data_IF_704821887106
#
_entry.id   IF_704821887106
#
_cell.length_a   1.000
_cell.length_b   1.000
_cell.length_c   1.000
_cell.angle_alpha   90.00
_cell.angle_beta   90.00
_cell.angle_gamma   90.00
#
_symmetry.space_group_name_H-M   'P 1'
#
loop_
_entity.id
_entity.type
_entity.pdbx_description
1 polymer ?
#
# COMPACT_ATOMS: atom_id res chain seq x y z
N UNK A 1 -21.89 -10.66 -44.71
CA UNK A 1 -22.00 -10.18 -43.81
C UNK A 1 -21.28 -11.32 -42.60
N UNK A 2 -20.62 -12.54 -42.92
CA UNK A 2 -19.84 -12.87 -41.75
C UNK A 2 -18.98 -12.71 -41.51
N UNK A 3 -18.07 -11.69 -42.70
CA UNK A 3 -16.88 -11.64 -41.71
C UNK A 3 -16.86 -10.21 -40.32
N UNK A 4 -17.89 -9.26 -40.25
CA UNK A 4 -17.62 -8.26 -39.64
C UNK A 4 -17.56 -8.89 -38.14
N UNK A 5 -18.33 -10.13 -38.03
CA UNK A 5 -18.55 -10.69 -36.90
C UNK A 5 -18.33 -10.97 -36.32
N UNK A 6 -17.05 -11.69 -36.73
CA UNK A 6 -15.86 -12.14 -35.95
C UNK A 6 -14.50 -11.54 -35.58
N UNK A 7 -14.44 -9.94 -35.92
CA UNK A 7 -13.95 -8.97 -36.20
C UNK A 7 -14.32 -8.38 -34.25
N UNK A 8 -15.39 -8.21 -34.69
CA UNK A 8 -16.45 -7.61 -33.00
C UNK A 8 -16.07 -8.63 -31.98
N UNK A 9 -16.35 -9.80 -32.00
CA UNK A 9 -15.78 -11.11 -31.32
C UNK A 9 -14.39 -10.97 -30.69
N UNK A 10 -13.76 -10.62 -31.56
CA UNK A 10 -12.21 -10.37 -31.32
C UNK A 10 -11.82 -9.12 -30.39
N UNK A 11 -12.59 -8.02 -30.62
CA UNK A 11 -12.24 -6.84 -29.72
C UNK A 11 -13.02 -6.98 -28.60
N UNK A 12 -13.97 -7.94 -28.01
CA UNK A 12 -14.33 -8.04 -27.11
C UNK A 12 -13.82 -8.71 -26.63
N UNK A 13 -12.93 -9.84 -26.56
CA UNK A 13 -12.21 -10.69 -25.43
C UNK A 13 -10.99 -9.97 -25.28
N UNK A 14 -10.30 -9.29 -26.25
CA UNK A 14 -9.42 -8.56 -25.82
C UNK A 14 -9.87 -7.36 -24.95
N UNK A 15 -11.21 -6.85 -24.42
CA UNK A 15 -11.38 -5.82 -23.53
C UNK A 15 -11.71 -6.42 -22.88
N UNK A 16 -11.65 -7.62 -22.31
CA UNK A 16 -12.01 -8.44 -21.33
C UNK A 16 -10.64 -9.16 -20.67
N UNK A 17 -9.22 -8.79 -21.23
CA UNK A 17 -8.30 -8.71 -20.44
C UNK A 17 -7.72 -8.23 -19.11
N UNK A 18 -8.28 -8.85 -18.17
CA UNK A 18 -8.35 -8.36 -16.61
C UNK A 18 -7.41 -7.25 -16.79
N UNK A 19 -8.51 -5.92 -16.17
CA UNK A 19 -8.02 -4.93 -15.86
C UNK A 19 -8.39 -5.76 -14.18
N UNK A 20 -7.23 -6.43 -13.72
CA UNK A 20 -7.08 -6.59 -12.41
C UNK A 20 -6.84 -5.44 -11.39
N UNK A 21 -7.96 -5.10 -10.69
CA UNK A 21 -7.81 -4.15 -10.25
C UNK A 21 -6.68 -4.20 -9.05
N UNK A 22 -6.00 -4.43 -8.98
CA UNK A 22 -4.87 -4.46 -8.05
C UNK A 22 -4.80 -3.59 -7.11
N UNK A 23 -5.89 -3.55 -5.61
CA UNK A 23 -5.96 -2.99 -4.40
C UNK A 23 -4.52 -2.96 -3.95
N UNK A 24 -4.12 -1.72 -3.53
CA UNK A 24 -2.87 -1.38 -2.49
C UNK A 24 -2.69 -2.71 -1.50
N UNK A 25 -1.59 -3.05 -1.57
CA UNK A 25 -1.62 -4.07 -0.54
C UNK A 25 -1.02 -3.31 1.02
N UNK A 26 -1.42 -2.69 2.00
CA UNK A 26 -0.63 -2.15 3.18
C UNK A 26 -0.04 -2.94 4.04
N UNK A 27 0.28 -4.03 3.97
CA UNK A 27 0.99 -4.86 5.15
C UNK A 27 2.20 -4.84 4.83
N UNK A 28 2.78 -4.82 5.64
CA UNK A 28 4.77 -4.46 5.45
C UNK A 28 5.33 -3.52 6.51
N UNK A 29 6.63 -3.14 6.17
CA UNK A 29 7.15 -2.69 6.83
C UNK A 29 7.77 -1.54 6.31
N UNK A 30 7.53 -0.18 7.16
CA UNK A 30 7.60 0.78 6.43
C UNK A 30 8.52 1.86 7.87
N UNK A 31 10.02 2.21 7.14
CA UNK A 31 11.10 2.79 7.70
C UNK A 31 10.60 4.65 7.36
N UNK A 32 11.04 5.43 8.71
CA UNK A 32 10.25 6.21 9.42
C UNK A 32 11.49 7.61 9.21
N UNK A 33 11.32 8.24 8.36
CA UNK A 33 12.19 9.42 8.32
C UNK A 33 12.32 10.18 9.75
N UNK A 34 13.28 10.94 9.38
CA UNK A 34 13.60 12.07 10.61
C UNK A 34 13.07 13.37 10.64
N UNK A 35 12.04 13.35 10.00
CA UNK A 35 11.14 14.79 9.56
C UNK A 35 10.51 15.36 10.97
N UNK A 36 10.45 14.12 11.73
CA UNK A 36 10.00 14.33 13.31
C UNK A 36 11.17 14.85 14.26
N UNK A 37 10.74 16.05 15.17
CA UNK A 37 11.54 16.63 15.89
C UNK A 37 11.52 16.23 17.39
N UNK A 38 12.65 14.71 17.27
CA UNK A 38 12.92 14.09 18.80
C UNK A 38 12.79 15.11 19.76
N UNK A 39 13.27 16.38 19.80
CA UNK A 39 14.27 17.37 20.91
C UNK A 39 12.61 17.72 21.70
N UNK A 40 11.31 17.91 20.73
CA UNK A 40 10.26 18.12 21.53
C UNK A 40 8.81 17.57 21.07
N UNK A 41 8.92 16.77 20.56
CA UNK A 41 7.87 15.54 20.01
C UNK A 41 8.24 14.18 20.88
N UNK A 42 7.22 13.93 20.64
CA UNK A 42 7.55 11.82 20.71
C UNK A 42 6.77 11.65 19.49
N UNK A 43 7.74 10.93 18.96
CA UNK A 43 8.16 10.82 17.64
C UNK A 43 8.02 9.22 16.69
N UNK A 44 7.27 8.26 15.73
CA UNK A 44 7.44 7.29 15.67
C UNK A 44 9.20 7.40 15.14
N UNK A 45 9.49 6.04 15.72
CA UNK A 45 11.11 5.70 15.73
C UNK A 45 11.07 4.42 14.39
N UNK A 46 12.38 4.68 13.86
CA UNK A 46 12.95 3.84 12.91
C UNK A 46 11.88 2.93 12.19
N UNK A 47 10.45 2.20 12.45
CA UNK A 47 9.95 1.76 11.50
C UNK A 47 8.44 1.51 12.05
N UNK A 48 7.22 1.63 11.37
CA UNK A 48 6.29 0.70 11.70
C UNK A 48 5.55 -0.22 10.49
N UNK A 49 5.64 -1.21 11.54
CA UNK A 49 5.12 -2.13 10.70
C UNK A 49 3.02 -2.29 11.02
N UNK A 50 2.69 -2.43 9.66
CA UNK A 50 1.97 -2.74 9.23
C UNK A 50 1.13 -3.94 9.03
N UNK A 51 0.30 -4.78 9.45
CA UNK A 51 -0.20 -5.77 9.68
C UNK A 51 -1.90 -5.90 9.35
N UNK A 52 -2.28 -7.10 9.21
CA UNK A 52 -3.52 -7.37 8.70
C UNK A 52 -4.55 -8.80 10.03
N UNK A 53 -4.92 -7.94 10.90
CA UNK A 53 -5.37 -8.84 11.67
C UNK A 53 -6.88 -9.25 11.47
N UNK A 54 -7.55 -8.46 10.93
CA UNK A 54 -8.88 -8.51 10.29
C UNK A 54 -9.26 -8.29 9.40
N UNK A 55 -10.15 -8.80 8.27
CA UNK A 55 -10.72 -8.35 7.04
C UNK A 55 -11.25 -7.13 6.37
N UNK A 56 -10.86 -6.06 7.72
CA UNK A 56 -11.70 -4.79 7.64
C UNK A 56 -10.98 -3.72 8.43
N UNK A 57 -10.02 -4.06 8.97
CA UNK A 57 -9.28 -3.39 9.66
C UNK A 57 -7.44 -3.61 9.25
N UNK A 58 -6.29 -2.79 9.51
CA UNK A 58 -4.86 -2.89 9.66
C UNK A 58 -4.33 -2.64 11.13
N UNK A 59 -4.03 -3.20 11.61
CA UNK A 59 -3.21 -3.05 13.04
C UNK A 59 -1.79 -2.43 12.39
N UNK A 60 -1.33 -1.23 12.70
CA UNK A 60 -0.45 -0.27 12.77
C UNK A 60 0.46 -0.41 14.17
N UNK A 61 1.52 -0.92 14.30
CA UNK A 61 2.53 -0.88 15.15
C UNK A 61 3.72 -0.21 14.89
N UNK A 62 4.30 0.72 15.67
CA UNK A 62 5.37 1.61 15.85
C UNK A 62 6.06 1.66 17.06
N UNK A 63 7.44 1.87 16.86
CA UNK A 63 8.02 1.99 18.80
C UNK A 63 8.27 3.67 18.40
N UNK A 64 8.14 4.30 19.52
CA UNK A 64 8.17 5.93 19.63
C UNK A 64 9.62 6.26 20.52
N UNK A 65 9.70 7.33 20.28
CA UNK A 65 11.27 7.74 20.80
C UNK A 65 10.68 9.52 20.85
N UNK A 66 11.57 10.07 21.84
CA UNK A 66 11.91 11.71 22.06
C UNK A 66 11.62 12.38 23.36
N UNK A 67 11.78 13.77 23.33
CA UNK A 67 11.57 14.01 25.01
C UNK A 67 10.28 13.72 25.88
N UNK A 68 9.13 14.71 24.50
CA UNK A 68 8.03 14.28 24.88
C UNK A 68 7.32 12.69 25.48
N UNK A 69 8.26 11.91 24.87
CA UNK A 69 7.44 10.26 24.76
C UNK A 69 7.22 9.90 26.56
N UNK A 70 8.23 11.16 27.79
CA UNK A 70 8.24 10.16 28.66
C UNK A 70 7.15 10.55 29.25
N UNK A 71 6.11 11.54 29.44
CA UNK A 71 5.06 11.55 30.05
C UNK A 71 3.62 10.42 29.20
N UNK A 72 3.96 9.74 28.11
CA UNK A 72 2.74 9.15 27.34
C UNK A 72 3.17 7.95 27.47
N UNK A 73 4.66 7.31 27.50
CA UNK A 73 4.59 6.19 28.04
C UNK A 73 5.26 5.66 29.01
N UNK A 74 4.73 5.70 30.25
CA UNK A 74 5.44 4.82 31.01
C UNK A 74 5.70 3.51 31.20
N UNK A 75 5.51 2.43 30.13
CA UNK A 75 6.19 1.42 30.32
C UNK A 75 6.52 0.45 29.19
N UNK A 76 5.72 0.96 27.78
CA UNK A 76 5.98 0.66 26.83
C UNK A 76 6.50 1.40 25.26
N UNK A 77 7.30 1.33 24.85
CA UNK A 77 7.74 1.56 23.75
C UNK A 77 7.58 1.61 22.43
N UNK A 78 6.20 1.11 22.12
CA UNK A 78 5.47 0.97 21.15
C UNK A 78 3.66 1.79 21.71
N UNK A 79 3.54 1.56 20.19
CA UNK A 79 2.16 2.18 19.83
C UNK A 79 1.61 1.17 18.88
N UNK A 80 -0.02 1.26 19.32
CA UNK A 80 -0.42 0.03 18.46
C UNK A 80 -1.97 0.81 17.71
N UNK A 81 -2.30 0.99 16.39
CA UNK A 81 -3.13 1.84 16.19
C UNK A 81 -4.02 0.93 15.03
N UNK A 82 -5.41 0.72 15.23
CA UNK A 82 -6.39 -0.26 14.46
C UNK A 82 -7.03 1.09 13.37
N UNK A 83 -6.67 1.04 11.99
CA UNK A 83 -7.60 2.04 10.77
C UNK A 83 -7.96 0.53 9.82
N UNK A 84 -9.09 1.48 9.50
CA UNK A 84 -9.79 0.85 8.46
C UNK A 84 -9.17 0.25 7.20
N UNK A 85 -9.15 -0.48 6.36
CA UNK A 85 -8.60 -0.62 5.31
C UNK A 85 -9.13 0.13 4.24
N UNK A 86 -8.31 0.97 3.40
CA UNK A 86 -8.57 1.98 2.56
C UNK A 86 -9.43 1.16 1.34
N UNK A 87 -10.81 1.70 1.01
CA UNK A 87 -11.63 1.44 0.30
C UNK A 87 -11.70 2.57 -1.04
N UNK A 88 -10.94 3.19 -1.07
CA UNK A 88 -10.87 4.23 -1.86
C UNK A 88 -9.62 3.92 -3.17
N UNK A 89 -9.59 4.55 -4.67
CA UNK A 89 -8.67 3.94 -5.52
C UNK A 89 -7.36 5.13 -5.26
N UNK A 90 -7.62 6.11 -4.70
CA UNK A 90 -7.13 7.47 -4.70
C UNK A 90 -6.19 8.01 -3.91
N UNK A 91 -5.65 7.17 -2.98
CA UNK A 91 -5.26 7.16 -1.92
C UNK A 91 -6.51 7.27 -0.33
N UNK A 92 -5.92 7.03 0.75
CA UNK A 92 -6.45 7.19 1.87
C UNK A 92 -6.42 8.21 2.89
N UNK A 93 -7.18 8.93 3.48
CA UNK A 93 -7.07 9.53 4.26
C UNK A 93 -7.91 9.69 5.67
N UNK A 94 -7.19 9.22 6.99
CA UNK A 94 -7.90 9.01 8.10
C UNK A 94 -7.44 10.15 8.76
N UNK A 95 -8.49 10.90 10.00
CA UNK A 95 -7.78 11.63 11.19
C UNK A 95 -8.28 10.87 12.15
N UNK A 96 -7.38 10.37 13.05
CA UNK A 96 -7.53 9.12 14.32
C UNK A 96 -6.10 10.21 15.47
N UNK A 97 -6.98 9.45 16.35
CA UNK A 97 -6.08 9.70 17.44
C UNK A 97 -4.26 9.27 17.63
N UNK A 98 -3.30 9.50 17.21
CA UNK A 98 -2.01 9.15 17.28
C UNK A 98 -1.40 9.98 19.23
N UNK A 99 -0.98 9.51 19.60
CA UNK A 99 0.14 9.39 20.77
C UNK A 99 -1.13 11.07 21.89
N UNK A 100 -2.16 10.67 21.58
CA UNK A 100 -3.40 11.76 22.50
C UNK A 100 -3.32 13.22 21.72
N UNK A 101 -2.44 13.24 20.29
CA UNK A 101 -3.25 14.22 19.17
C UNK A 101 -3.74 13.91 18.23
N UNK A 102 -4.77 14.72 17.87
CA UNK A 102 -5.33 14.41 16.51
C UNK A 102 -4.00 14.68 15.18
N UNK A 103 -3.71 13.37 14.85
CA UNK A 103 -2.98 13.23 13.44
C UNK A 103 -4.07 12.66 12.21
N UNK A 104 -3.54 13.48 11.12
CA UNK A 104 -4.07 13.57 9.77
C UNK A 104 -3.18 12.07 9.33
N UNK A 105 -3.74 10.79 9.23
CA UNK A 105 -2.60 9.90 8.36
C UNK A 105 -3.00 9.54 6.85
N UNK A 106 -2.14 9.84 6.02
CA UNK A 106 -2.47 9.36 4.81
C UNK A 106 -1.42 8.61 4.04
N UNK A 107 -2.40 7.77 3.05
CA UNK A 107 -2.09 6.08 2.85
C UNK A 107 -2.11 6.41 1.11
N UNK A 108 -0.83 6.09 0.40
CA UNK A 108 -0.59 6.33 -0.41
C UNK A 108 -1.08 5.45 -1.94
N UNK A 109 -1.93 5.81 -2.82
CA UNK A 109 -2.47 4.91 -3.46
C UNK A 109 -1.29 3.51 -4.12
N UNK A 110 0.29 3.47 -4.32
CA UNK A 110 0.71 3.03 -4.52
C UNK A 110 1.45 1.98 -3.51
N UNK A 111 1.05 2.25 -2.29
CA UNK A 111 1.23 1.42 -1.14
C UNK A 111 3.21 1.78 -0.84
N UNK A 112 3.32 2.74 -1.25
CA UNK A 112 4.50 3.15 -1.28
C UNK A 112 4.83 4.19 0.07
N UNK A 113 4.08 4.44 0.73
CA UNK A 113 4.66 5.57 1.69
C UNK A 113 3.10 5.88 2.18
N UNK A 114 3.90 6.32 3.64
CA UNK A 114 2.74 6.65 4.75
C UNK A 114 3.24 8.09 5.29
N UNK A 115 2.14 9.26 5.57
CA UNK A 115 2.12 10.21 5.82
C UNK A 115 1.55 10.63 7.03
N UNK A 116 2.05 10.98 7.96
CA UNK A 116 1.51 11.67 9.76
C UNK A 116 1.71 12.96 9.69
N UNK A 117 0.13 13.47 9.91
CA UNK A 117 0.60 14.92 10.25
C UNK A 117 -0.40 15.28 11.10
N UNK A 118 0.49 15.46 12.06
CA UNK A 118 0.27 16.36 13.34
C UNK A 118 -0.60 17.51 13.25
N UNK A 119 -2.29 17.61 13.44
CA UNK A 119 -2.83 18.95 13.31
C UNK A 119 -2.53 20.18 14.32
N UNK A 120 -2.16 19.61 15.44
CA UNK A 120 -1.99 20.75 16.68
C UNK A 120 -0.50 21.54 16.49
N UNK A 121 0.45 20.04 16.38
CA UNK A 121 2.11 20.55 16.15
C UNK A 121 2.33 19.69 14.91
N UNK A 122 2.70 20.86 13.75
CA UNK A 122 3.18 19.92 12.25
C UNK A 122 4.47 19.70 12.39
N UNK A 123 5.35 20.28 13.49
CA UNK A 123 7.34 19.80 13.72
C UNK A 123 7.10 18.13 14.64
N UNK A 124 6.11 17.70 14.63
CA UNK A 124 5.33 16.33 15.16
C UNK A 124 4.77 15.15 14.11
N UNK A 125 5.31 15.51 12.78
CA UNK A 125 4.64 15.00 11.45
C UNK A 125 6.04 14.09 11.17
N UNK A 126 5.52 12.73 10.81
CA UNK A 126 6.56 12.03 10.02
C UNK A 126 5.85 11.27 8.73
N UNK A 127 7.07 10.51 8.07
CA UNK A 127 6.51 10.53 6.95
C UNK A 127 7.09 8.91 7.01
N UNK A 128 6.45 7.61 6.60
CA UNK A 128 6.95 6.10 6.32
C UNK A 128 7.14 5.89 4.97
N UNK A 129 8.46 5.31 4.40
CA UNK A 129 8.46 5.01 3.05
C UNK A 129 8.58 3.31 3.41
N UNK A 130 7.84 2.59 2.71
CA UNK A 130 7.78 1.08 2.35
C UNK A 130 9.22 0.59 2.67
N UNK A 131 9.69 -0.33 3.09
CA UNK A 131 10.95 -1.04 2.83
C UNK A 131 10.52 -2.10 1.60
N UNK A 132 10.44 -1.87 0.57
CA UNK A 132 11.05 -3.38 -0.40
C UNK A 132 11.74 -4.36 0.02
N UNK A 133 11.09 -5.67 0.07
CA UNK A 133 11.91 -6.73 0.26
C UNK A 133 12.37 -7.31 -0.83
N UNK A 134 13.51 -6.96 -1.22
CA UNK A 134 14.91 -7.53 -2.21
C UNK A 134 14.10 -8.80 -2.59
N UNK A 135 13.54 -9.67 -1.92
CA UNK A 135 13.35 -11.33 -2.14
C UNK A 135 12.49 -11.57 -3.22
N UNK A 136 11.79 -10.56 -3.78
CA UNK A 136 10.48 -10.44 -4.46
C UNK A 136 10.36 -10.48 -6.15
N UNK A 137 11.89 -9.54 -6.71
CA UNK A 137 11.72 -9.36 -7.68
C UNK A 137 12.40 -10.63 -8.72
N UNK A 138 11.34 -11.34 -8.65
CA UNK A 138 11.64 -12.40 -9.47
C UNK A 138 11.12 -11.73 -10.95
N UNK A 139 11.79 -11.03 -11.73
CA UNK A 139 11.01 -10.81 -13.24
C UNK A 139 9.83 -12.05 -13.14
N UNK A 140 8.80 -11.63 -13.54
CA UNK A 140 7.82 -12.25 -13.95
C UNK A 140 7.29 -12.44 -15.62
N UNK A 141 8.19 -13.12 -16.39
CA UNK A 141 8.49 -13.78 -17.20
C UNK A 141 7.32 -14.51 -17.36
N UNK A 142 6.01 -13.67 -17.39
CA UNK A 142 5.14 -14.20 -18.01
C UNK A 142 5.23 -14.01 -19.62
N UNK A 143 6.36 -14.57 -20.55
CA UNK A 143 6.91 -14.47 -21.48
C UNK A 143 5.28 -14.12 -22.47
N UNK A 144 4.95 -12.60 -23.18
CA UNK A 144 3.79 -12.75 -24.21
C UNK A 144 4.03 -13.68 -25.13
N UNK A 145 5.14 -14.54 -25.77
CA UNK A 145 5.62 -15.67 -26.23
C UNK A 145 4.47 -16.81 -26.17
N UNK A 146 4.16 -17.15 -24.63
CA UNK A 146 3.15 -18.11 -24.84
C UNK A 146 1.84 -18.07 -25.25
N UNK A 147 1.28 -16.75 -25.47
CA UNK A 147 0.07 -16.37 -25.91
C UNK A 147 0.44 -16.22 -27.72
N UNK A 148 1.69 -15.90 -28.15
CA UNK A 148 1.60 -16.17 -29.81
C UNK A 148 1.86 -17.79 -30.18
N UNK A 149 2.24 -18.15 -29.22
CA UNK A 149 2.61 -19.73 -29.64
C UNK A 149 0.85 -20.61 -29.84
N UNK A 150 0.02 -19.96 -28.57
CA UNK A 150 -1.06 -20.36 -28.73
C UNK A 150 -2.16 -20.21 -30.02
N UNK A 151 -2.01 -19.28 -30.35
CA UNK A 151 -2.79 -18.07 -31.68
C UNK A 151 -2.20 -18.81 -32.68
N UNK A 152 -1.03 -18.77 -33.02
CA UNK A 152 -0.38 -19.66 -34.21
C UNK A 152 -1.08 -20.96 -34.19
N UNK A 153 -1.11 -22.23 -33.16
CA UNK A 153 -1.44 -23.43 -33.12
C UNK A 153 -3.54 -23.37 -33.74
N UNK A 154 -3.79 -22.61 -33.34
CA UNK A 154 -5.28 -22.44 -33.26
C UNK A 154 -5.72 -21.60 -34.56
N UNK A 155 -4.74 -21.05 -35.24
CA UNK A 155 -4.69 -20.57 -36.72
C UNK A 155 -4.49 -22.00 -37.44
N UNK A 156 -3.35 -22.92 -37.59
CA UNK A 156 -3.08 -23.97 -38.16
C UNK A 156 -4.49 -25.24 -37.97
N UNK A 157 -5.19 -24.93 -37.06
CA UNK A 157 -6.04 -26.07 -36.78
C UNK A 157 -7.52 -25.82 -37.59
N UNK A 158 -7.60 -24.55 -38.14
CA UNK A 158 -8.44 -23.87 -38.89
C UNK A 158 -8.17 -23.83 -40.39
N UNK A 159 -7.45 -24.23 -40.91
CA UNK A 159 -7.30 -24.81 -41.83
C UNK A 159 -6.98 -25.94 -42.35
N UNK A 160 -7.28 -26.96 -41.92
CA UNK A 160 -7.29 -28.24 -42.27
C UNK A 160 -8.88 -28.73 -41.62
#
# INVERSE_FOLDING_TARGET
MQAYIIHFIFIFTFVHACVSVVFPEWTGIFDVDESCDRTECCCISKRAIITRPENTRLLVTADVAGAACRDIVNTSTSISVLIPIPQEKNGFQIITKLLSSDCRLTLSYDSKFIVDINLQYPKCSGTGVRVEDEANTAPSIFSSSILIFLSIVFLFLCMN
#
